data_IF_076153247732
#
_entry.id   IF_076153247732
#
_cell.length_a   1.000
_cell.length_b   1.000
_cell.length_c   1.000
_cell.angle_alpha   90.00
_cell.angle_beta   90.00
_cell.angle_gamma   90.00
#
_symmetry.space_group_name_H-M   'P 1'
#
loop_
_entity.id
_entity.type
_entity.pdbx_description
1 polymer ?
#
# COMPACT_ATOMS: atom_id res chain seq x y z
N UNK A 1 -16.31 -4.02 14.75
CA UNK A 1 -15.38 -3.62 13.43
C UNK A 1 -14.57 -3.49 12.74
N UNK A 2 -13.71 -3.86 12.05
CA UNK A 2 -12.05 -3.25 11.90
C UNK A 2 -12.07 -2.39 10.74
N UNK A 3 -11.47 -1.20 11.21
CA UNK A 3 -11.28 -0.15 10.19
C UNK A 3 -11.31 -0.59 8.82
N UNK A 4 -11.37 0.33 7.87
CA UNK A 4 -11.32 -0.35 6.43
C UNK A 4 -10.14 0.21 6.21
N UNK A 5 -8.97 -0.37 5.51
CA UNK A 5 -8.24 0.36 4.70
C UNK A 5 -8.23 0.24 3.05
N UNK A 6 -7.92 1.50 2.75
CA UNK A 6 -8.67 1.83 1.60
C UNK A 6 -7.30 1.62 0.38
N UNK A 7 -7.26 0.30 -1.20
CA UNK A 7 -6.24 0.91 -1.72
C UNK A 7 -6.76 1.16 -2.92
N UNK A 8 -5.99 2.31 -3.83
CA UNK A 8 -6.11 2.51 -5.37
C UNK A 8 -5.87 1.47 -5.94
N UNK A 9 -6.95 1.43 -6.86
CA UNK A 9 -6.25 0.14 -8.49
C UNK A 9 -5.74 1.13 -9.50
N UNK A 10 -5.84 2.35 -9.35
CA UNK A 10 -5.33 3.36 -10.32
C UNK A 10 -3.86 4.41 -9.80
N UNK A 11 -3.23 4.64 -10.25
CA UNK A 11 -2.08 6.09 -10.13
C UNK A 11 -3.18 7.23 -10.10
N UNK A 12 -2.96 8.08 -9.23
CA UNK A 12 -3.60 9.38 -9.22
C UNK A 12 -3.62 10.06 -10.31
N UNK A 13 -4.21 11.47 -10.50
CA UNK A 13 -3.82 12.47 -11.65
C UNK A 13 -2.79 13.12 -11.68
N UNK A 14 -1.69 13.13 -10.44
CA UNK A 14 -0.76 13.69 -10.28
C UNK A 14 0.69 13.07 -10.69
N UNK A 15 0.14 11.48 -10.94
CA UNK A 15 1.51 10.73 -11.08
C UNK A 15 1.80 10.58 -12.29
N UNK A 16 2.85 10.10 -12.50
CA UNK A 16 3.66 10.20 -14.12
C UNK A 16 3.19 8.47 -14.59
N UNK A 17 2.71 8.07 -13.92
CA UNK A 17 1.49 6.50 -14.62
C UNK A 17 -0.04 6.84 -14.32
N UNK A 18 0.04 8.38 -14.07
CA UNK A 18 -1.73 8.55 -14.13
C UNK A 18 -2.56 7.61 -14.84
N UNK A 19 -3.69 7.13 -13.95
CA UNK A 19 -4.57 5.99 -14.62
C UNK A 19 -4.18 4.87 -14.94
N UNK A 20 -3.05 4.55 -15.13
CA UNK A 20 -2.63 3.29 -15.01
C UNK A 20 -2.96 2.53 -14.02
N UNK A 21 -3.03 0.82 -13.94
CA UNK A 21 -3.08 0.01 -12.66
C UNK A 21 -1.92 0.26 -11.80
N UNK A 22 -2.51 0.25 -10.80
CA UNK A 22 -1.03 -0.11 -9.29
C UNK A 22 -1.12 -1.84 -9.26
N UNK A 23 -1.68 -2.51 -9.22
CA UNK A 23 -1.57 -3.64 -9.00
C UNK A 23 -2.02 -4.30 -7.98
N UNK A 24 -2.58 -2.98 -6.35
CA UNK A 24 -2.42 -3.26 -5.21
C UNK A 24 -3.30 -4.29 -4.60
N UNK A 25 -3.95 -4.87 -5.44
CA UNK A 25 -5.21 -5.83 -5.25
C UNK A 25 -4.42 -7.25 -4.80
N UNK A 26 -3.84 -7.14 -6.18
CA UNK A 26 -3.02 -8.38 -6.73
C UNK A 26 -2.10 -8.92 -6.07
N UNK A 27 -1.25 -7.99 -5.29
CA UNK A 27 0.24 -7.35 -4.77
C UNK A 27 -0.18 -8.15 -3.45
N UNK A 28 -1.42 -7.70 -2.74
CA UNK A 28 -1.40 -7.97 -1.52
C UNK A 28 -2.09 -8.99 -1.60
N UNK A 29 -2.97 -10.05 -2.17
CA UNK A 29 -3.33 -11.08 -1.89
C UNK A 29 -2.28 -12.08 -2.68
N UNK A 30 -0.91 -11.96 -3.24
CA UNK A 30 0.06 -12.62 -3.22
C UNK A 30 0.83 -12.76 -2.25
N UNK A 31 0.90 -11.64 -1.43
CA UNK A 31 1.54 -11.62 0.13
C UNK A 31 1.11 -12.54 0.61
N UNK A 32 -0.42 -12.51 1.11
CA UNK A 32 -1.40 -13.52 1.91
C UNK A 32 -1.42 -14.72 1.44
N UNK A 33 -1.23 -14.84 0.32
CA UNK A 33 -0.81 -16.89 -0.03
C UNK A 33 0.64 -17.02 -0.03
N UNK A 34 1.44 -16.09 -0.16
CA UNK A 34 2.57 -16.50 0.24
C UNK A 34 3.10 -16.82 2.12
N UNK A 35 2.32 -16.25 2.63
CA UNK A 35 2.20 -16.00 4.33
C UNK A 35 1.12 -17.68 4.81
N UNK A 36 0.86 -18.31 3.71
CA UNK A 36 -0.50 -19.32 3.91
C UNK A 36 -1.59 -19.27 4.28
N UNK A 37 -1.56 -17.24 4.05
CA UNK A 37 -3.31 -17.31 4.16
C UNK A 37 -4.18 -17.70 3.53
N UNK A 38 -5.32 -18.25 3.93
CA UNK A 38 -6.66 -18.47 2.77
C UNK A 38 -6.77 -17.42 2.04
N UNK A 39 -7.28 -16.83 0.84
CA UNK A 39 -7.88 -15.97 0.49
C UNK A 39 -8.59 -16.41 -0.86
N UNK A 40 -10.09 -16.12 -0.42
CA UNK A 40 -10.90 -16.17 -1.63
C UNK A 40 -11.15 -15.73 -2.85
N UNK A 41 -10.11 -15.86 -3.68
CA UNK A 41 -9.90 -15.27 -5.37
C UNK A 41 -11.01 -15.10 -5.99
N UNK A 42 -11.94 -16.53 -6.01
CA UNK A 42 -12.82 -16.56 -6.70
C UNK A 42 -13.98 -15.71 -6.33
N UNK A 43 -14.16 -15.14 -5.19
CA UNK A 43 -14.82 -14.48 -4.43
C UNK A 43 -14.71 -13.10 -4.72
N UNK A 44 -13.76 -12.71 -4.59
CA UNK A 44 -13.20 -11.35 -5.15
C UNK A 44 -13.19 -11.14 -6.52
N UNK A 45 -13.03 -12.01 -7.42
CA UNK A 45 -13.14 -12.20 -9.07
C UNK A 45 -15.02 -11.79 -8.84
N UNK A 46 -15.57 -12.62 -8.51
CA UNK A 46 -17.16 -12.71 -8.67
C UNK A 46 -17.39 -10.97 -8.22
N UNK A 47 -17.12 -10.39 -7.57
CA UNK A 47 -17.16 -9.42 -6.74
C UNK A 47 -16.91 -8.21 -7.79
N UNK A 48 -16.42 -8.25 -8.45
CA UNK A 48 -15.28 -7.39 -9.41
C UNK A 48 -15.65 -7.25 -10.48
N UNK A 49 -16.37 -8.41 -11.09
CA UNK A 49 -16.97 -9.02 -12.59
C UNK A 49 -15.61 -9.03 -13.57
N UNK A 50 -14.70 -9.03 -13.13
CA UNK A 50 -13.21 -9.20 -14.30
C UNK A 50 -12.57 -10.17 -13.34
N UNK A 51 -11.48 -11.05 -14.38
CA UNK A 51 -10.89 -11.93 -13.48
C UNK A 51 -9.80 -11.16 -13.29
N UNK A 52 -9.65 -11.46 -11.96
CA UNK A 52 -7.62 -11.36 -11.64
C UNK A 52 -6.99 -12.04 -12.44
N UNK A 53 -6.99 -13.11 -12.58
CA UNK A 53 -5.90 -13.96 -13.23
C UNK A 53 -5.38 -14.08 -14.49
N UNK A 54 -5.64 -12.86 -15.26
CA UNK A 54 -4.91 -12.92 -16.45
C UNK A 54 -3.45 -12.11 -16.23
N UNK A 55 -3.06 -12.16 -14.89
CA UNK A 55 -1.47 -11.59 -14.36
C UNK A 55 -1.00 -12.21 -13.15
N UNK A 56 -1.94 -13.00 -12.64
CA UNK A 56 -1.30 -14.03 -11.41
C UNK A 56 -0.55 -14.62 -11.32
N UNK A 57 0.48 -14.63 -10.05
CA UNK A 57 1.51 -14.95 -9.79
C UNK A 57 3.08 -15.04 -10.09
N UNK A 58 3.51 -14.19 -11.05
CA UNK A 58 4.67 -14.35 -11.41
C UNK A 58 4.85 -12.31 -11.49
N UNK A 59 4.43 -11.29 -12.15
CA UNK A 59 4.81 -10.61 -12.40
C UNK A 59 4.83 -9.36 -11.52
N UNK A 60 3.36 -9.56 -10.73
CA UNK A 60 2.77 -8.36 -10.12
C UNK A 60 3.73 -7.48 -8.70
N UNK A 61 4.43 -8.28 -8.35
CA UNK A 61 5.18 -8.11 -6.95
C UNK A 61 4.31 -8.77 -5.61
N UNK A 62 4.66 -7.95 -4.85
CA UNK A 62 4.13 -8.56 -3.23
C UNK A 62 4.08 -7.69 -2.41
N UNK A 63 2.93 -6.72 -2.05
CA UNK A 63 2.54 -5.62 -0.60
C UNK A 63 2.56 -6.14 0.18
N UNK A 64 3.56 -6.27 1.19
CA UNK A 64 3.09 -6.37 2.51
C UNK A 64 3.30 -5.12 3.82
N UNK A 65 3.26 -3.66 2.95
CA UNK A 65 2.90 -2.82 4.09
C UNK A 65 2.25 -1.85 3.20
N UNK A 66 1.62 -0.88 3.94
CA UNK A 66 1.50 0.59 3.36
C UNK A 66 1.77 1.25 4.15
N UNK A 67 2.49 2.79 3.13
CA UNK A 67 2.74 4.22 3.67
C UNK A 67 1.33 4.79 3.73
N UNK A 68 0.84 5.71 5.46
CA UNK A 68 -0.21 6.43 5.24
C UNK A 68 -0.06 7.64 6.04
N UNK A 69 -0.84 8.75 5.38
CA UNK A 69 -0.51 10.20 6.26
C UNK A 69 -1.29 9.73 7.53
N UNK A 70 -0.79 10.40 8.92
CA UNK A 70 -1.32 10.49 10.25
C UNK A 70 -1.12 9.11 10.76
N UNK A 71 -0.85 9.30 12.37
CA UNK A 71 -0.76 8.95 12.78
C UNK A 71 -1.98 7.52 14.17
N UNK A 72 -2.84 6.92 12.93
CA UNK A 72 -4.26 7.05 13.79
C UNK A 72 -4.12 5.44 13.97
N UNK A 73 -3.26 4.34 13.07
CA UNK A 73 -3.37 3.41 13.76
C UNK A 73 -1.95 2.71 14.82
N UNK A 74 -2.32 1.38 15.25
CA UNK A 74 -1.25 1.01 16.77
C UNK A 74 -0.83 -0.45 16.10
N UNK A 75 -0.15 -1.22 16.29
CA UNK A 75 0.34 -2.16 16.60
C UNK A 75 -1.07 -3.27 17.16
N UNK A 76 -1.13 -4.07 16.75
CA UNK A 76 -2.32 -5.23 17.43
C UNK A 76 -3.77 -4.70 16.73
N UNK A 77 -4.14 -3.41 16.21
CA UNK A 77 -5.37 -3.01 15.42
C UNK A 77 -5.72 -3.97 14.34
N UNK A 78 -6.69 -3.96 14.51
CA UNK A 78 -7.45 -5.02 12.89
C UNK A 78 -7.80 -4.03 11.63
N UNK A 79 -7.56 -4.36 10.58
CA UNK A 79 -8.02 -3.68 9.24
C UNK A 79 -8.51 -4.92 8.21
N UNK A 80 -9.46 -4.17 7.52
CA UNK A 80 -10.28 -4.43 6.13
C UNK A 80 -9.51 -4.50 5.20
N UNK A 81 -9.09 -4.82 4.80
CA UNK A 81 -8.27 -4.73 3.39
C UNK A 81 -9.50 -4.44 2.35
N UNK A 82 -9.57 -2.73 1.94
CA UNK A 82 -11.03 -2.80 1.11
C UNK A 82 -10.63 -2.02 -0.65
N UNK A 83 -11.32 -1.71 -1.54
CA UNK A 83 -11.13 -1.08 -2.71
C UNK A 83 -12.92 -0.23 -3.17
N UNK A 84 -12.64 1.10 -3.67
CA UNK A 84 -13.42 1.62 -4.17
C UNK A 84 -13.81 1.00 -5.53
N UNK A 85 -15.00 0.63 -5.79
CA UNK A 85 -15.59 -0.04 -7.10
C UNK A 85 -15.43 1.03 -8.11
N UNK A 86 -15.73 1.61 -8.04
CA UNK A 86 -15.34 2.69 -9.12
C UNK A 86 -14.49 4.04 -8.90
N UNK A 87 -15.12 4.89 -8.32
CA UNK A 87 -14.49 6.14 -7.69
C UNK A 87 -14.17 6.33 -6.56
N UNK A 88 -12.70 6.69 -6.50
CA UNK A 88 -12.26 7.12 -4.71
C UNK A 88 -13.23 8.12 -4.18
N UNK A 89 -13.84 7.38 -2.77
CA UNK A 89 -14.39 8.27 -2.25
C UNK A 89 -15.88 8.56 -2.26
N UNK A 90 -16.58 7.86 -3.39
CA UNK A 90 -17.96 7.94 -3.56
C UNK A 90 -18.40 6.85 -3.56
N UNK A 91 -17.81 5.57 -4.36
CA UNK A 91 -18.59 4.24 -4.57
C UNK A 91 -18.63 3.60 -3.18
N UNK A 92 -19.19 2.30 -3.18
CA UNK A 92 -19.34 1.06 -2.55
C UNK A 92 -17.51 0.83 -2.73
N UNK A 93 -17.13 0.67 -0.98
CA UNK A 93 -16.03 0.23 -0.33
C UNK A 93 -16.36 -1.70 -0.61
N UNK A 94 -15.52 -1.82 -1.33
CA UNK A 94 -15.39 -3.65 -1.13
C UNK A 94 -14.39 -4.08 -0.51
N UNK A 95 -14.36 -5.22 0.20
CA UNK A 95 -13.47 -6.14 1.12
C UNK A 95 -12.40 -7.11 0.34
N UNK A 96 -11.17 -7.34 0.03
CA UNK A 96 -10.35 -7.84 -0.58
C UNK A 96 -10.10 -8.92 -0.40
N UNK A 97 -10.15 -9.15 1.39
CA UNK A 97 -9.32 -10.31 1.95
C UNK A 97 -9.96 -9.99 3.24
N UNK A 98 -10.08 -11.15 4.23
CA UNK A 98 -9.92 -11.05 5.42
C UNK A 98 -9.74 -10.22 6.12
N UNK A 99 -10.01 -9.91 7.80
CA UNK A 99 -9.42 -8.87 8.50
C UNK A 99 -7.89 -8.86 8.53
N UNK A 100 -7.24 -8.14 9.06
CA UNK A 100 -5.84 -8.43 9.03
C UNK A 100 -5.18 -7.68 9.84
N UNK A 101 -4.46 -7.87 11.03
CA UNK A 101 -3.73 -7.44 11.91
C UNK A 101 -2.54 -6.90 11.87
N UNK A 102 -2.77 -5.57 12.07
CA UNK A 102 -1.16 -4.50 12.32
C UNK A 102 -0.21 -5.30 12.76
N UNK A 103 0.91 -6.09 12.26
CA UNK A 103 2.24 -6.60 12.80
C UNK A 103 2.97 -5.75 13.36
N UNK A 104 3.73 -4.55 12.68
CA UNK A 104 4.58 -3.50 12.98
C UNK A 104 3.90 -2.37 12.83
N UNK A 105 4.82 -1.20 13.01
CA UNK A 105 4.80 -0.23 12.47
C UNK A 105 5.72 0.88 12.78
N UNK A 106 6.00 1.41 11.72
CA UNK A 106 7.05 2.36 11.60
C UNK A 106 6.62 3.72 11.65
N UNK A 107 6.74 4.75 11.82
CA UNK A 107 7.27 6.57 11.97
C UNK A 107 7.53 6.60 10.54
N UNK A 108 7.00 7.55 9.74
CA UNK A 108 7.62 8.02 8.19
C UNK A 108 7.30 9.06 8.20
N UNK A 109 8.36 9.89 7.87
CA UNK A 109 8.41 11.08 7.54
C UNK A 109 9.22 11.81 6.04
N UNK A 110 8.50 12.54 5.54
CA UNK A 110 8.97 12.99 4.26
C UNK A 110 9.31 14.71 4.08
N UNK A 111 10.65 15.17 4.27
CA UNK A 111 10.62 16.39 4.42
C UNK A 111 10.48 17.11 3.29
N UNK A 112 10.01 18.84 3.41
CA UNK A 112 9.56 19.33 2.22
C UNK A 112 11.09 19.43 1.16
N UNK A 113 11.99 19.29 1.28
CA UNK A 113 13.42 18.94 0.23
C UNK A 113 13.72 17.32 -0.32
N UNK A 114 12.14 16.30 0.16
CA UNK A 114 12.22 14.97 -0.29
C UNK A 114 13.63 13.59 0.77
N UNK A 115 13.52 14.42 1.30
CA UNK A 115 14.29 13.46 2.63
C UNK A 115 13.34 12.49 3.35
N UNK A 116 13.86 11.36 3.21
CA UNK A 116 13.14 10.83 4.00
C UNK A 116 13.43 9.99 5.40
N UNK A 117 12.74 10.00 6.47
CA UNK A 117 13.34 9.11 7.42
C UNK A 117 12.48 8.29 7.65
N UNK A 118 12.51 6.98 8.67
CA UNK A 118 11.60 6.11 9.51
C UNK A 118 12.29 5.83 10.80
N UNK A 119 11.25 5.75 11.99
CA UNK A 119 11.24 6.47 13.38
C UNK A 119 12.67 7.59 13.87
N UNK A 120 12.88 8.25 12.64
CA UNK A 120 13.51 9.72 13.01
C UNK A 120 14.68 9.09 12.78
N UNK A 121 15.21 8.62 11.85
CA UNK A 121 16.75 8.15 11.21
C UNK A 121 16.63 8.22 9.93
N UNK A 122 17.33 9.18 9.26
CA UNK A 122 17.53 9.38 7.84
C UNK A 122 17.67 8.07 7.17
N UNK A 123 16.90 7.47 6.06
CA UNK A 123 17.53 6.21 5.77
C UNK A 123 17.89 6.70 4.25
N UNK A 124 19.06 5.35 3.80
CA UNK A 124 19.84 5.65 2.53
C UNK A 124 19.01 4.73 1.37
N UNK A 125 19.67 5.16 0.00
CA UNK A 125 18.88 4.76 -1.15
C UNK A 125 18.20 3.36 -0.92
N UNK A 126 19.25 2.19 -0.18
CA UNK A 126 19.06 0.83 -0.10
C UNK A 126 17.76 0.61 -0.01
N UNK A 127 17.80 1.31 1.53
CA UNK A 127 16.22 1.07 2.36
C UNK A 127 15.33 1.71 1.57
N UNK A 128 15.40 2.98 0.88
CA UNK A 128 14.24 3.65 0.48
C UNK A 128 13.71 2.91 -0.53
N UNK A 129 14.66 2.23 -2.16
CA UNK A 129 14.29 0.88 -2.42
C UNK A 129 13.28 -0.11 -1.94
N UNK A 130 13.81 -0.78 -0.41
CA UNK A 130 13.59 -1.63 -0.11
C UNK A 130 11.88 -1.25 0.52
N UNK A 131 11.93 -0.14 1.33
CA UNK A 131 10.73 0.16 1.36
C UNK A 131 9.67 0.70 0.27
N UNK A 132 10.01 0.98 -0.79
CA UNK A 132 9.04 1.58 -2.06
C UNK A 132 8.69 -0.29 -2.61
N UNK A 133 9.45 -1.23 -2.49
CA UNK A 133 9.70 -2.32 -3.35
C UNK A 133 8.20 -3.28 -2.31
N UNK A 134 8.40 -2.89 -1.20
CA UNK A 134 7.26 -3.60 0.34
C UNK A 134 6.10 -3.10 0.26
N UNK A 135 6.22 -1.46 -0.08
CA UNK A 135 4.70 -1.07 -0.82
C UNK A 135 4.38 -1.33 -1.77
N UNK A 136 4.31 -2.02 -2.40
CA UNK A 136 4.40 -2.80 -3.93
C UNK A 136 4.78 -1.48 -5.41
N UNK A 137 5.44 -0.39 -4.73
CA UNK A 137 6.07 0.22 -5.78
C UNK A 137 7.22 0.20 -6.68
N UNK A 138 7.56 1.03 -7.80
CA UNK A 138 8.89 1.09 -7.59
C UNK A 138 9.26 1.93 -7.39
N UNK A 139 10.93 1.91 -7.20
CA UNK A 139 11.56 3.36 -7.01
C UNK A 139 10.91 4.82 -6.94
N UNK A 140 11.15 4.61 -8.86
CA UNK A 140 10.29 5.87 -9.41
C UNK A 140 8.92 6.19 -9.06
N UNK A 141 8.31 5.41 -9.17
CA UNK A 141 6.72 4.62 -8.78
C UNK A 141 6.48 5.92 -7.29
N UNK A 142 7.05 5.21 -6.05
CA UNK A 142 6.97 5.48 -4.93
C UNK A 142 7.45 7.48 -4.66
N UNK A 143 8.74 7.60 -5.30
CA UNK A 143 9.04 8.76 -5.14
C UNK A 143 8.55 9.84 -5.82
N UNK A 144 7.47 9.49 -7.04
CA UNK A 144 6.47 10.22 -7.61
C UNK A 144 5.26 10.19 -7.21
N UNK A 145 4.78 9.30 -6.05
CA UNK A 145 3.81 9.58 -5.35
C UNK A 145 3.86 9.98 -4.08
N UNK A 146 4.59 10.25 -3.58
CA UNK A 146 5.12 10.25 -1.83
C UNK A 146 6.19 11.78 -1.86
N UNK A 147 7.37 11.57 -2.47
CA UNK A 147 8.12 12.28 -2.41
C UNK A 147 7.93 13.95 -2.85
N UNK A 148 7.65 13.59 -4.11
CA UNK A 148 7.28 14.32 -5.45
C UNK A 148 6.78 15.47 -5.11
N UNK A 149 5.11 14.85 -4.53
CA UNK A 149 4.24 16.38 -3.77
C UNK A 149 4.78 16.52 -2.11
N UNK A 150 5.70 16.44 -1.96
CA UNK A 150 6.56 17.11 -0.54
C UNK A 150 7.34 18.31 -1.24
N UNK A 151 8.08 17.85 -2.09
CA UNK A 151 8.51 18.88 -2.95
C UNK A 151 7.98 19.82 -3.36
N UNK A 152 7.28 19.83 -4.59
CA UNK A 152 6.03 20.24 -5.72
C UNK A 152 5.30 22.04 -4.27
N UNK A 153 5.08 20.56 -3.49
CA UNK A 153 4.14 21.31 -2.14
C UNK A 153 4.58 22.34 -1.17
N UNK A 154 5.77 21.97 -1.20
CA UNK A 154 6.90 22.33 -0.11
C UNK A 154 6.20 22.49 0.98
N UNK A 155 5.75 20.73 1.08
CA UNK A 155 5.11 20.29 2.30
C UNK A 155 5.20 19.48 3.11
N UNK A 156 6.04 19.15 4.55
CA UNK A 156 6.48 17.77 4.51
C UNK A 156 5.23 17.00 4.98
N UNK A 157 5.46 15.45 4.40
CA UNK A 157 4.45 14.24 4.87
C UNK A 157 5.09 13.83 6.28
N UNK A 158 3.55 13.75 6.91
CA UNK A 158 4.39 12.92 8.13
C UNK A 158 3.09 11.77 8.52
N UNK A 159 3.44 10.33 8.72
CA UNK A 159 2.99 9.46 8.48
C UNK A 159 3.14 8.12 8.90
N UNK A 160 2.55 6.47 8.73
CA UNK A 160 3.15 5.49 9.17
C UNK A 160 3.29 4.78 8.17
N UNK A 161 4.05 3.89 8.60
CA UNK A 161 4.80 2.27 7.55
C UNK A 161 3.13 1.43 8.26
N UNK A 162 2.27 0.88 8.14
CA UNK A 162 1.50 0.00 8.49
C UNK A 162 1.65 -1.04 7.55
N UNK A 163 2.35 -2.34 8.91
CA UNK A 163 3.01 -3.43 8.00
C UNK A 163 2.02 -4.89 8.98
N UNK A 164 1.95 -5.67 7.84
CA UNK A 164 1.03 -7.00 8.14
C UNK A 164 1.69 -8.31 7.71
N UNK A 165 3.13 -7.76 7.48
CA UNK A 165 4.02 -9.06 7.17
C UNK A 165 5.27 -9.24 8.09
N UNK A 166 5.29 -10.06 9.03
CA UNK A 166 6.32 -10.64 10.05
C UNK A 166 7.48 -10.75 9.20
N UNK A 167 7.84 -11.06 8.11
CA UNK A 167 9.44 -10.96 7.56
C UNK A 167 9.78 -9.74 7.26
N UNK A 168 8.91 -8.15 6.99
CA UNK A 168 9.56 -7.19 6.55
C UNK A 168 10.14 -6.56 7.91
N UNK A 169 11.07 -5.92 8.35
CA UNK A 169 12.11 -5.49 8.95
C UNK A 169 12.58 -3.79 8.37
N UNK A 170 12.18 -2.63 9.40
CA UNK A 170 13.19 -1.53 8.65
C UNK A 170 13.84 -0.70 9.76
#
# INVERSE_FOLDING_TARGET
>A
MSNVLTFTRIFPEYHIRKGEPTYFVEQILNNLISQNIKCNVAEVEAQFGFRLFDKFRIECGSKGHTVRSGNDWKVGDQFSPGIWLDKPYVSKIITIAPDMKIKKIWTFECSEKGVIAVDGSVIDACQEEEIAKNDGLSLIDFKDWIVMPCRRNQKSFKGQIICWDDSIVY
#
